data_IF_716622259284
#
_entry.id   IF_716622259284
#
_cell.length_a   1.000
_cell.length_b   1.000
_cell.length_c   1.000
_cell.angle_alpha   90.00
_cell.angle_beta   90.00
_cell.angle_gamma   90.00
#
_symmetry.space_group_name_H-M   'P 1'
#
loop_
_entity.id
_entity.type
_entity.pdbx_description
1 polymer ?
#
# COMPACT_ATOMS: atom_id res chain seq x y z
N UNK A 1 2.14 7.57 -22.32
CA UNK A 1 3.94 7.96 -22.79
C UNK A 1 4.53 7.82 -24.11
N UNK A 2 5.67 8.43 -24.38
CA UNK A 2 6.01 8.46 -25.59
C UNK A 2 5.81 7.83 -27.06
N UNK A 3 5.89 6.65 -26.09
CA UNK A 3 5.58 5.03 -27.49
C UNK A 3 4.20 4.49 -27.36
N UNK A 4 3.42 5.39 -26.53
CA UNK A 4 1.89 4.76 -26.20
C UNK A 4 1.19 4.47 -27.63
N UNK A 5 1.11 5.45 -28.15
CA UNK A 5 0.58 5.44 -29.54
C UNK A 5 0.98 4.65 -30.46
N UNK A 6 2.29 4.39 -30.58
CA UNK A 6 3.42 3.36 -31.48
C UNK A 6 2.99 2.46 -31.29
N UNK A 7 3.33 1.82 -30.11
CA UNK A 7 3.67 0.54 -29.79
C UNK A 7 2.13 -0.32 -29.02
N UNK A 8 1.82 0.11 -27.80
CA UNK A 8 0.55 -0.69 -27.52
C UNK A 8 -0.58 -0.24 -27.56
N UNK A 9 -0.92 0.69 -28.28
CA UNK A 9 -2.24 1.35 -28.57
C UNK A 9 -2.12 0.68 -30.11
N UNK A 10 -1.64 1.33 -30.80
CA UNK A 10 -1.26 0.80 -32.67
C UNK A 10 -1.38 -1.19 -32.85
N UNK A 11 -0.37 -1.60 -32.12
CA UNK A 11 -0.46 -3.22 -32.26
C UNK A 11 -1.62 -3.71 -31.43
N UNK A 12 -2.37 -3.61 -30.30
CA UNK A 12 -2.38 -4.32 -29.56
C UNK A 12 -4.48 -3.85 -29.26
N UNK A 13 -4.65 -2.60 -29.39
CA UNK A 13 -5.98 -2.06 -28.66
C UNK A 13 -6.58 -1.46 -30.09
N UNK A 14 -6.17 -0.65 -31.36
CA UNK A 14 -6.98 0.20 -32.04
C UNK A 14 -7.00 -1.16 -33.04
N UNK A 15 -6.54 -2.12 -33.43
CA UNK A 15 -6.91 -3.30 -34.09
C UNK A 15 -8.22 -3.74 -33.41
N UNK A 16 -8.17 -4.05 -32.31
CA UNK A 16 -9.78 -4.95 -31.53
C UNK A 16 -10.51 -3.95 -31.63
N UNK A 17 -10.50 -2.25 -32.10
CA UNK A 17 -11.54 -1.66 -31.71
C UNK A 17 -12.82 -1.38 -32.99
N UNK A 18 -11.98 -1.76 -34.21
CA UNK A 18 -13.06 -1.76 -35.48
C UNK A 18 -13.33 -0.11 -35.92
N UNK A 19 -13.36 0.89 -35.15
CA UNK A 19 -14.07 2.31 -35.35
C UNK A 19 -12.22 3.28 -35.23
N UNK A 20 -12.48 4.65 -35.63
CA UNK A 20 -11.62 5.63 -35.55
C UNK A 20 -11.56 6.28 -34.22
N UNK A 21 -10.74 6.23 -33.44
CA UNK A 21 -10.22 6.46 -32.07
C UNK A 21 -10.01 8.00 -32.69
N UNK A 22 -10.58 9.02 -31.87
CA UNK A 22 -10.46 10.23 -31.78
C UNK A 22 -10.18 10.76 -30.35
N UNK A 23 -8.94 10.99 -30.14
CA UNK A 23 -8.38 11.65 -28.68
C UNK A 23 -8.99 13.29 -28.43
N UNK A 24 -9.10 13.28 -27.37
CA UNK A 24 -9.83 14.63 -26.53
C UNK A 24 -8.66 15.36 -25.91
N UNK A 25 -8.44 16.68 -25.97
CA UNK A 25 -7.02 17.10 -25.39
C UNK A 25 -5.66 17.81 -25.79
N UNK A 26 -4.83 18.24 -24.46
CA UNK A 26 -3.50 18.58 -25.28
C UNK A 26 -2.65 17.79 -25.32
N UNK A 27 -2.78 17.01 -24.18
CA UNK A 27 -1.60 16.35 -23.94
C UNK A 27 -0.91 15.58 -25.04
N UNK A 28 0.53 15.55 -25.20
CA UNK A 28 1.24 15.82 -26.48
C UNK A 28 2.70 14.89 -25.64
N UNK A 29 2.76 13.91 -25.52
CA UNK A 29 3.77 13.09 -24.67
C UNK A 29 5.45 13.56 -25.42
N UNK A 30 5.20 13.60 -26.90
CA UNK A 30 6.47 13.84 -27.28
C UNK A 30 7.14 14.83 -26.89
N UNK A 31 6.36 16.46 -26.88
CA UNK A 31 6.40 17.70 -26.92
C UNK A 31 7.02 17.88 -25.48
N UNK A 32 6.50 17.21 -24.37
CA UNK A 32 6.73 17.12 -23.34
C UNK A 32 8.07 16.54 -22.81
N UNK A 33 8.38 15.75 -23.14
CA UNK A 33 9.86 14.93 -23.09
C UNK A 33 10.30 15.65 -23.72
N UNK A 34 10.69 16.21 -24.97
CA UNK A 34 11.32 17.36 -25.30
C UNK A 34 11.56 18.68 -24.78
N UNK A 35 10.59 19.01 -24.26
CA UNK A 35 10.68 20.17 -22.93
C UNK A 35 11.64 19.73 -21.66
N UNK A 36 11.13 18.83 -21.16
CA UNK A 36 11.94 18.06 -19.95
C UNK A 36 13.31 18.26 -20.19
N UNK A 37 14.05 17.17 -21.26
CA UNK A 37 15.24 17.36 -22.03
C UNK A 37 15.77 18.61 -22.06
N UNK A 38 14.94 19.61 -23.01
CA UNK A 38 15.95 21.14 -23.25
C UNK A 38 15.78 21.52 -21.47
N UNK A 39 15.02 21.14 -20.59
CA UNK A 39 15.14 22.04 -19.42
C UNK A 39 16.40 20.79 -18.41
N UNK A 40 16.60 20.13 -18.57
CA UNK A 40 18.00 19.74 -17.99
C UNK A 40 18.92 19.62 -18.53
N UNK A 41 18.83 20.24 -20.02
CA UNK A 41 20.15 20.56 -20.72
C UNK A 41 20.27 22.34 -20.22
N UNK A 42 19.34 22.37 -20.49
CA UNK A 42 19.74 23.99 -19.62
C UNK A 42 20.21 24.39 -18.07
N UNK A 43 19.62 23.31 -17.20
CA UNK A 43 20.25 23.60 -16.29
C UNK A 43 21.47 22.89 -15.91
N UNK A 44 21.85 22.34 -16.68
CA UNK A 44 23.33 21.18 -16.81
C UNK A 44 24.37 22.66 -17.17
N UNK A 45 23.97 23.28 -17.97
CA UNK A 45 24.69 24.65 -18.56
C UNK A 45 24.58 25.99 -17.27
N UNK A 46 23.88 25.77 -16.89
CA UNK A 46 23.94 26.59 -15.50
C UNK A 46 24.26 26.24 -14.51
N UNK A 47 24.70 25.26 -13.75
CA UNK A 47 25.23 24.56 -13.33
C UNK A 47 26.86 24.62 -13.81
N UNK A 48 27.14 24.19 -14.77
CA UNK A 48 28.44 23.93 -15.22
C UNK A 48 29.06 25.57 -15.07
N UNK A 49 28.53 26.71 -15.76
CA UNK A 49 28.51 28.00 -15.43
C UNK A 49 28.78 28.68 -13.84
N UNK A 50 27.79 27.91 -12.66
CA UNK A 50 28.24 27.90 -11.53
C UNK A 50 28.93 27.65 -10.40
N UNK A 51 29.75 26.29 -11.28
CA UNK A 51 31.05 25.87 -10.86
C UNK A 51 32.34 26.30 -10.93
N UNK A 52 32.44 27.36 -12.02
CA UNK A 52 33.68 28.49 -12.32
C UNK A 52 34.43 28.97 -11.07
N UNK A 53 33.32 28.97 -9.81
CA UNK A 53 34.00 29.75 -8.52
C UNK A 53 33.86 28.61 -7.16
N UNK A 54 35.24 27.85 -7.07
CA UNK A 54 35.47 27.18 -5.75
C UNK A 54 34.21 27.56 -4.63
N UNK A 55 33.26 26.61 -4.32
CA UNK A 55 32.30 26.94 -3.44
C UNK A 55 33.09 26.32 -2.09
N UNK A 56 32.69 26.81 -1.16
CA UNK A 56 32.81 26.56 0.10
C UNK A 56 31.79 25.78 0.80
N UNK A 57 32.55 24.43 1.16
CA UNK A 57 32.05 23.04 1.82
C UNK A 57 31.57 23.92 3.24
N UNK A 58 30.42 24.30 3.95
CA UNK A 58 30.18 23.85 5.48
C UNK A 58 29.80 22.90 6.10
N UNK A 59 29.73 22.42 6.95
CA UNK A 59 29.29 21.38 7.60
C UNK A 59 27.54 21.60 7.80
N UNK A 60 27.06 20.74 8.09
CA UNK A 60 25.70 20.19 7.71
C UNK A 60 24.88 21.11 9.69
N UNK A 61 24.28 21.94 9.67
CA UNK A 61 23.62 22.89 11.25
C UNK A 61 22.59 22.54 11.27
N UNK A 62 22.37 22.56 12.43
CA UNK A 62 20.86 22.52 12.61
C UNK A 62 20.39 23.97 14.04
N UNK A 63 20.11 25.02 13.91
CA UNK A 63 19.61 26.12 15.10
C UNK A 63 21.54 26.21 15.17
N UNK A 64 22.46 26.58 14.39
CA UNK A 64 23.88 26.77 14.64
C UNK A 64 24.56 25.75 15.03
N UNK A 65 23.88 24.32 15.19
CA UNK A 65 24.72 23.26 16.54
C UNK A 65 25.44 22.52 14.86
N UNK A 66 26.48 22.36 15.22
CA UNK A 66 26.86 20.86 14.24
C UNK A 66 26.17 19.92 14.55
N UNK A 67 25.78 19.27 13.60
CA UNK A 67 24.99 17.71 13.44
C UNK A 67 25.88 16.66 13.83
N UNK A 68 26.97 16.47 13.25
CA UNK A 68 27.81 15.67 13.74
C UNK A 68 28.62 15.44 15.60
N UNK A 69 28.25 16.84 15.70
CA UNK A 69 28.56 16.92 17.46
C UNK A 69 27.33 16.74 18.24
N UNK A 70 26.83 16.92 17.51
CA UNK A 70 25.21 17.08 18.05
C UNK A 70 24.16 15.98 17.49
N UNK A 71 24.30 14.48 17.22
CA UNK A 71 23.35 13.17 16.96
C UNK A 71 22.08 13.31 16.94
N UNK A 72 21.58 13.88 18.32
CA UNK A 72 20.25 13.99 18.70
C UNK A 72 19.54 15.24 18.35
N UNK A 73 19.96 16.32 17.67
CA UNK A 73 19.21 16.92 16.68
C UNK A 73 19.24 16.89 15.61
N UNK A 74 19.44 15.23 14.52
CA UNK A 74 19.82 15.05 13.26
C UNK A 74 18.16 14.81 13.30
N UNK A 75 17.52 15.70 12.34
CA UNK A 75 15.78 15.27 11.66
C UNK A 75 16.07 14.05 10.89
N UNK A 76 15.13 12.85 12.00
CA UNK A 76 15.35 11.29 11.21
C UNK A 76 14.38 11.69 9.68
N UNK A 77 14.61 11.09 9.02
CA UNK A 77 13.87 11.13 7.63
C UNK A 77 12.62 10.29 7.81
N UNK A 78 12.60 9.21 8.61
CA UNK A 78 11.41 8.19 8.79
C UNK A 78 9.90 9.49 9.65
N UNK A 79 10.70 10.29 10.35
CA UNK A 79 10.01 10.62 11.52
C UNK A 79 9.52 12.50 10.92
N UNK A 80 9.84 12.90 9.91
CA UNK A 80 9.82 14.10 9.12
C UNK A 80 8.53 13.81 8.36
N UNK A 81 7.63 12.83 8.27
CA UNK A 81 6.25 12.46 7.85
C UNK A 81 5.26 12.15 8.48
N UNK A 82 5.85 12.24 10.28
CA UNK A 82 4.91 11.73 11.24
C UNK A 82 3.63 13.69 11.01
N UNK A 83 3.77 14.13 10.83
CA UNK A 83 2.77 15.43 11.00
C UNK A 83 1.48 15.24 9.74
N UNK A 84 2.27 14.28 8.62
CA UNK A 84 1.43 14.13 7.57
C UNK A 84 0.43 12.63 8.05
N UNK A 85 1.06 11.58 8.97
CA UNK A 85 0.67 10.51 9.53
C UNK A 85 -0.40 11.09 10.20
N UNK A 86 -0.33 12.20 10.82
CA UNK A 86 -0.88 12.56 12.32
C UNK A 86 -1.96 13.52 12.23
N UNK A 87 -2.18 13.86 10.97
CA UNK A 87 -3.69 14.39 10.73
C UNK A 87 -4.68 13.55 10.27
N UNK A 88 -6.05 14.00 10.80
CA UNK A 88 -7.28 14.12 10.55
C UNK A 88 -7.50 13.32 8.96
N UNK A 89 -8.30 12.34 8.63
CA UNK A 89 -8.44 11.59 9.09
C UNK A 89 -7.29 10.61 8.82
N UNK A 90 -5.82 10.55 8.30
CA UNK A 90 -5.00 10.07 8.38
C UNK A 90 -4.28 8.80 9.44
N UNK A 91 -4.35 9.92 10.90
CA UNK A 91 -4.20 9.38 11.95
C UNK A 91 -5.10 8.06 12.40
N UNK A 92 -6.01 8.24 12.08
CA UNK A 92 -7.01 7.27 12.23
C UNK A 92 -7.13 6.16 11.84
N UNK A 93 -6.61 5.94 10.49
CA UNK A 93 -6.76 5.24 9.65
C UNK A 93 -4.90 4.26 9.61
N UNK A 94 -4.17 4.79 10.42
CA UNK A 94 -2.84 4.14 10.29
C UNK A 94 -2.84 3.87 11.61
N UNK A 95 -3.52 4.29 13.04
CA UNK A 95 -3.90 3.42 14.07
C UNK A 95 -4.71 2.29 14.15
N UNK A 96 -5.53 2.34 12.91
CA UNK A 96 -6.21 1.22 12.86
C UNK A 96 -5.63 0.58 11.82
N UNK A 97 -4.46 0.48 10.73
CA UNK A 97 -3.76 -0.26 10.59
C UNK A 97 -2.46 -0.98 11.67
N UNK A 98 -2.44 0.01 12.41
CA UNK A 98 -1.55 -0.61 13.60
C UNK A 98 -1.98 -1.46 14.38
N UNK A 99 -3.34 -1.47 14.46
CA UNK A 99 -4.16 -2.59 15.09
C UNK A 99 -4.47 -3.75 14.45
N UNK A 100 -3.91 -3.74 13.15
CA UNK A 100 -4.26 -5.12 12.17
C UNK A 100 -5.69 -4.91 11.87
N UNK A 101 -6.28 -4.15 11.46
CA UNK A 101 -7.82 -4.00 11.34
C UNK A 101 -7.60 -4.27 9.57
N UNK A 102 -7.09 -4.00 8.72
CA UNK A 102 -6.88 -4.09 7.36
C UNK A 102 -5.86 -5.33 7.61
N UNK A 103 -5.38 -6.13 8.07
CA UNK A 103 -5.07 -7.33 8.03
C UNK A 103 -5.59 -9.01 8.11
N UNK A 104 -6.50 -9.04 6.31
CA UNK A 104 -7.01 -10.32 6.43
C UNK A 104 -6.83 -11.29 7.52
N UNK A 105 -5.29 -11.76 7.04
CA UNK A 105 -5.19 -12.90 7.86
C UNK A 105 -4.95 -12.82 9.31
N UNK A 106 -4.69 -11.90 10.06
CA UNK A 106 -5.21 -11.46 11.04
C UNK A 106 -6.51 -11.34 11.30
N UNK A 107 -7.23 -11.17 11.14
CA UNK A 107 -8.50 -10.86 11.26
C UNK A 107 -9.14 -12.46 11.25
N UNK A 108 -8.91 -13.34 10.11
CA UNK A 108 -9.22 -14.67 9.57
C UNK A 108 -9.09 -15.65 10.68
N UNK A 109 -7.73 -15.61 11.33
CA UNK A 109 -7.19 -15.60 12.71
C UNK A 109 -8.15 -16.18 13.81
N UNK A 110 -8.41 -14.60 14.14
CA UNK A 110 -9.32 -14.72 15.31
C UNK A 110 -10.74 -15.33 15.03
N UNK A 111 -11.10 -15.48 14.00
CA UNK A 111 -12.39 -15.95 13.60
C UNK A 111 -12.19 -17.64 13.44
N UNK A 112 -11.39 -18.12 13.24
CA UNK A 112 -10.74 -19.19 13.00
C UNK A 112 -10.55 -20.31 14.41
N UNK A 113 -9.92 -19.15 15.66
CA UNK A 113 -9.16 -19.66 16.47
C UNK A 113 -10.44 -19.50 17.88
N UNK A 114 -11.34 -18.71 17.26
CA UNK A 114 -12.96 -18.31 18.12
C UNK A 114 -13.68 -19.46 17.79
N UNK A 115 -14.02 -19.92 16.35
CA UNK A 115 -14.91 -21.12 16.38
C UNK A 115 -14.25 -22.44 16.92
N UNK A 116 -13.32 -22.76 16.48
CA UNK A 116 -12.05 -23.91 17.11
C UNK A 116 -12.24 -24.09 18.28
N UNK A 117 -12.38 -22.65 19.15
CA UNK A 117 -12.46 -22.64 20.76
C UNK A 117 -13.86 -23.45 21.07
N UNK A 118 -14.91 -23.10 20.14
CA UNK A 118 -16.26 -23.65 20.29
C UNK A 118 -16.53 -25.08 20.06
N UNK A 119 -15.60 -25.55 18.87
CA UNK A 119 -15.62 -26.92 18.45
C UNK A 119 -15.10 -27.87 19.36
N UNK A 120 -14.06 -27.23 20.31
CA UNK A 120 -13.48 -28.14 21.42
C UNK A 120 -14.04 -28.29 22.41
N UNK A 121 -14.74 -27.07 23.03
CA UNK A 121 -15.78 -27.57 24.13
C UNK A 121 -16.63 -28.10 23.91
N UNK A 122 -17.17 -28.10 22.67
CA UNK A 122 -17.98 -29.42 22.68
C UNK A 122 -17.40 -30.67 22.31
N UNK A 123 -16.21 -31.35 22.00
CA UNK A 123 -15.67 -31.82 21.92
C UNK A 123 -14.69 -32.12 23.76
N UNK A 124 -15.37 -32.37 24.37
CA UNK A 124 -14.64 -32.67 25.56
C UNK A 124 -14.18 -33.87 26.34
N UNK A 125 -14.31 -34.64 25.52
CA UNK A 125 -13.77 -36.36 25.75
C UNK A 125 -14.61 -37.15 26.65
N UNK A 126 -15.71 -36.31 27.54
CA UNK A 126 -16.77 -37.14 28.03
C UNK A 126 -18.04 -38.04 27.74
N UNK A 127 -17.34 -39.54 27.90
CA UNK A 127 -18.32 -40.24 27.13
C UNK A 127 -19.75 -39.73 27.63
N UNK A 128 -20.60 -40.14 28.12
CA UNK A 128 -21.76 -39.38 28.08
C UNK A 128 -22.08 -38.33 27.12
N UNK A 129 -21.28 -36.53 26.74
CA UNK A 129 -21.80 -36.09 26.29
C UNK A 129 -22.02 -36.85 24.50
N UNK A 130 -20.51 -37.33 24.00
CA UNK A 130 -21.03 -38.46 23.14
C UNK A 130 -22.24 -39.18 23.03
N UNK A 131 -22.37 -39.74 23.44
CA UNK A 131 -24.06 -40.93 23.99
C UNK A 131 -25.19 -39.75 23.49
N UNK A 132 -25.14 -38.72 24.11
CA UNK A 132 -25.84 -37.45 24.06
C UNK A 132 -25.81 -37.42 22.59
N UNK A 133 -25.17 -36.61 21.53
CA UNK A 133 -25.16 -36.71 20.39
C UNK A 133 -25.63 -38.07 19.44
N UNK A 134 -25.23 -39.20 19.98
CA UNK A 134 -25.71 -40.50 18.94
C UNK A 134 -27.49 -40.62 19.33
N UNK A 135 -27.90 -40.22 20.71
CA UNK A 135 -29.04 -40.05 20.88
C UNK A 135 -29.69 -38.91 19.93
N UNK A 136 -29.46 -37.91 20.38
CA UNK A 136 -30.13 -36.80 19.25
C UNK A 136 -29.82 -36.97 17.28
N UNK A 137 -28.74 -37.66 17.51
CA UNK A 137 -28.84 -37.85 15.77
C UNK A 137 -29.99 -39.00 15.14
N UNK A 138 -29.98 -39.90 16.26
CA UNK A 138 -31.38 -40.74 16.30
C UNK A 138 -32.42 -40.41 15.66
N UNK A 139 -32.75 -39.10 16.97
CA UNK A 139 -34.17 -38.74 16.85
C UNK A 139 -34.03 -37.70 15.27
N UNK A 140 -33.33 -37.23 15.32
CA UNK A 140 -33.62 -36.32 13.95
C UNK A 140 -33.45 -37.25 13.11
N UNK A 141 -32.82 -38.39 12.51
CA UNK A 141 -32.90 -39.19 11.32
C UNK A 141 -34.61 -40.31 11.71
N UNK A 142 -35.02 -40.58 12.60
CA UNK A 142 -36.00 -40.83 12.90
C UNK A 142 -37.35 -39.83 12.21
N UNK A 143 -37.19 -38.70 12.62
CA UNK A 143 -38.21 -36.98 12.86
C UNK A 143 -38.03 -37.53 10.84
N UNK A 144 -36.78 -37.69 10.59
CA UNK A 144 -36.89 -37.26 8.84
C UNK A 144 -37.46 -38.29 7.99
N UNK A 145 -37.29 -39.49 8.22
CA UNK A 145 -37.94 -40.81 7.82
C UNK A 145 -38.86 -41.44 8.30
N UNK A 146 -39.61 -40.91 9.12
CA UNK A 146 -41.44 -40.71 9.95
C UNK A 146 -42.28 -39.57 9.19
N UNK A 147 -41.54 -38.96 8.47
CA UNK A 147 -42.35 -37.60 8.16
C UNK A 147 -42.14 -37.83 6.31
#
# INVERSE_FOLDING_TARGET
GVFAYKIPLKMFIFPSLGEKIEFFGIWNANLATILIIVGIAVGIIVYFLGTIKKTRETEAFVGGEILEEQPNMRVSGTEFYNTIKDITPLDTIYRLAGRKVFDIYHLGSIITFGFNKILRYIHNGILPTYLGWCFLGMIILFYILLR
#
